data_IF_075907394965
#
_entry.id   IF_075907394965
#
_cell.length_a   1.000
_cell.length_b   1.000
_cell.length_c   1.000
_cell.angle_alpha   90.00
_cell.angle_beta   90.00
_cell.angle_gamma   90.00
#
_symmetry.space_group_name_H-M   'P 1'
#
loop_
_entity.id
_entity.type
_entity.pdbx_description
1 polymer ?
#
# COMPACT_ATOMS: atom_id res chain seq x y z
N UNK A 1 5.22 -27.56 20.36
CA UNK A 1 3.96 -27.20 20.57
C UNK A 1 3.72 -27.39 19.19
N UNK A 2 2.28 -27.87 19.33
CA UNK A 2 1.34 -28.52 17.93
C UNK A 2 0.98 -27.17 17.52
N UNK A 3 1.26 -26.48 16.60
CA UNK A 3 0.76 -25.60 15.43
C UNK A 3 -0.41 -26.53 15.16
N UNK A 4 -0.82 -25.91 13.95
CA UNK A 4 -2.65 -26.62 13.27
C UNK A 4 -0.93 -27.12 12.25
N UNK A 5 -1.90 -28.22 11.18
CA UNK A 5 -1.31 -28.86 10.46
C UNK A 5 -1.26 -27.38 8.98
N UNK A 6 -0.06 -27.62 8.32
CA UNK A 6 0.10 -26.44 7.49
C UNK A 6 -0.83 -25.85 6.34
N UNK A 7 -1.48 -27.09 6.16
CA UNK A 7 -2.70 -27.57 5.34
C UNK A 7 -3.97 -26.17 5.64
N UNK A 8 -4.23 -26.86 6.92
CA UNK A 8 -5.76 -25.41 7.77
C UNK A 8 -4.92 -24.52 8.32
N UNK A 9 -3.66 -23.84 7.91
CA UNK A 9 -3.39 -23.14 8.27
C UNK A 9 -3.50 -22.03 6.82
N UNK A 10 -3.25 -22.72 5.89
CA UNK A 10 -3.22 -21.75 4.56
C UNK A 10 -4.50 -22.20 3.93
N UNK A 11 -5.59 -23.10 4.62
CA UNK A 11 -6.73 -23.10 4.04
C UNK A 11 -7.29 -21.41 4.75
N UNK A 12 -7.13 -21.43 6.26
CA UNK A 12 -7.78 -20.18 6.96
C UNK A 12 -7.32 -18.81 6.09
N UNK A 13 -5.84 -19.30 5.71
CA UNK A 13 -5.18 -17.49 5.33
C UNK A 13 -5.86 -17.27 3.91
N UNK A 14 -6.46 -18.36 3.38
CA UNK A 14 -7.57 -17.94 2.00
C UNK A 14 -8.70 -17.30 2.44
N UNK A 15 -9.50 -17.74 3.20
CA UNK A 15 -10.82 -17.37 3.71
C UNK A 15 -10.26 -15.94 4.54
N UNK A 16 -8.93 -15.68 5.15
CA UNK A 16 -9.06 -14.26 5.96
C UNK A 16 -8.47 -13.32 4.44
N UNK A 17 -7.91 -13.78 3.76
CA UNK A 17 -7.99 -12.71 2.03
C UNK A 17 -8.88 -12.53 1.48
N UNK A 18 -9.54 -13.40 1.51
CA UNK A 18 -10.98 -12.88 0.40
C UNK A 18 -11.59 -12.30 1.59
N UNK A 19 -12.04 -12.43 2.83
CA UNK A 19 -12.57 -11.70 3.60
C UNK A 19 -12.05 -10.45 3.36
N UNK A 20 -10.32 -9.75 3.73
CA UNK A 20 -10.38 -8.64 3.92
C UNK A 20 -10.19 -8.00 2.09
N UNK A 21 -10.14 -8.81 0.72
CA UNK A 21 -10.17 -8.10 -0.29
C UNK A 21 -11.84 -8.03 -0.93
N UNK A 22 -12.99 -8.38 0.09
CA UNK A 22 -14.24 -8.22 -0.29
C UNK A 22 -14.34 -6.79 0.12
N UNK A 23 -13.86 -6.79 1.63
CA UNK A 23 -14.31 -6.11 2.75
C UNK A 23 -13.48 -4.35 2.18
N UNK A 24 -12.23 -4.94 1.79
CA UNK A 24 -11.44 -3.65 1.18
C UNK A 24 -12.05 -3.02 0.22
N UNK A 25 -12.52 -4.03 -1.14
CA UNK A 25 -13.07 -3.34 -2.17
C UNK A 25 -14.36 -1.90 -1.47
N UNK A 26 -15.19 -3.30 -0.93
CA UNK A 26 -16.53 -2.36 -0.95
C UNK A 26 -16.20 -1.07 0.07
N UNK A 27 -15.26 -1.16 1.04
CA UNK A 27 -15.25 0.15 1.65
C UNK A 27 -14.82 1.35 0.51
N UNK A 28 -13.83 1.01 -0.42
CA UNK A 28 -12.83 1.74 -1.00
C UNK A 28 -14.07 2.39 -2.28
N UNK A 29 -14.81 2.10 -2.42
CA UNK A 29 -16.53 1.80 -3.25
C UNK A 29 -17.46 2.86 -2.23
N UNK A 30 -17.72 2.57 -1.46
CA UNK A 30 -18.75 3.27 -0.69
C UNK A 30 -17.32 4.68 -0.43
N UNK A 31 -16.56 4.79 0.11
CA UNK A 31 -15.89 5.97 0.34
C UNK A 31 -15.76 7.01 -0.84
N UNK A 32 -15.58 6.38 -2.08
CA UNK A 32 -15.83 7.03 -3.33
C UNK A 32 -16.80 7.62 -3.52
N UNK A 33 -18.14 7.10 -3.35
CA UNK A 33 -19.31 7.55 -3.28
C UNK A 33 -19.49 8.60 -2.41
N UNK A 34 -19.10 8.70 -1.02
CA UNK A 34 -19.26 9.63 -0.58
C UNK A 34 -18.80 11.33 -0.65
N UNK A 35 -19.18 12.79 -0.36
CA UNK A 35 -19.21 13.90 -0.66
C UNK A 35 -17.48 13.78 0.03
N UNK A 36 -16.46 14.70 -0.84
CA UNK A 36 -15.21 14.84 -0.69
C UNK A 36 -14.59 13.66 -0.39
N UNK A 37 -14.98 12.98 -1.65
CA UNK A 37 -14.22 10.89 -1.64
C UNK A 37 -12.51 11.33 -1.48
N UNK A 38 -11.82 12.35 -2.14
CA UNK A 38 -10.57 12.01 -1.78
C UNK A 38 -10.15 12.51 -0.69
N UNK A 39 -10.31 13.34 0.36
CA UNK A 39 -10.10 13.67 1.60
C UNK A 39 -10.80 12.24 2.22
N UNK A 40 -11.54 11.71 2.24
CA UNK A 40 -12.61 10.51 2.95
C UNK A 40 -11.55 9.40 2.35
N UNK A 41 -10.63 9.19 1.04
CA UNK A 41 -10.40 7.93 1.01
C UNK A 41 -8.61 8.44 1.59
N UNK A 42 -8.39 9.29 1.50
CA UNK A 42 -7.04 9.39 2.20
C UNK A 42 -7.35 9.41 3.62
N UNK A 43 -8.27 9.60 4.37
CA UNK A 43 -8.40 8.84 5.93
C UNK A 43 -8.81 7.88 6.28
N UNK A 44 -9.56 6.99 5.23
CA UNK A 44 -9.26 5.22 5.23
C UNK A 44 -7.97 5.02 4.86
N UNK A 45 -7.20 5.29 4.52
CA UNK A 45 -5.58 5.05 3.93
C UNK A 45 -4.69 5.19 5.14
N UNK A 46 -5.30 6.19 6.10
CA UNK A 46 -4.62 7.01 7.29
C UNK A 46 -4.25 5.66 8.50
N UNK A 47 -5.74 5.07 8.51
CA UNK A 47 -6.17 4.82 9.45
C UNK A 47 -5.85 3.42 9.17
N UNK A 48 -5.50 2.51 7.69
CA UNK A 48 -4.69 1.50 7.57
C UNK A 48 -3.44 1.37 8.13
N UNK A 49 -2.55 2.66 8.07
CA UNK A 49 -1.20 3.15 8.14
C UNK A 49 -1.35 3.06 10.00
N UNK A 50 -2.19 3.63 10.45
CA UNK A 50 -2.08 3.46 12.34
C UNK A 50 -2.41 1.90 12.82
N UNK A 51 -2.94 1.09 12.04
CA UNK A 51 -3.48 -0.53 12.20
C UNK A 51 -2.15 -1.19 12.15
N UNK A 52 -1.27 -0.81 10.36
CA UNK A 52 -0.27 -1.49 10.23
C UNK A 52 0.89 -1.10 11.67
N UNK A 53 0.80 0.10 11.91
CA UNK A 53 2.18 0.49 13.44
C UNK A 53 1.74 -0.21 14.44
N UNK A 54 0.56 -0.08 15.09
CA UNK A 54 0.03 -1.08 15.68
C UNK A 54 0.20 -2.66 16.42
N UNK A 55 0.37 -3.11 14.83
CA UNK A 55 0.55 -4.52 14.80
C UNK A 55 1.62 -5.25 15.45
N UNK A 56 2.90 -4.88 14.75
CA UNK A 56 4.12 -4.84 15.23
C UNK A 56 4.81 -4.63 16.85
N UNK A 57 3.93 -3.58 17.31
CA UNK A 57 3.84 -3.35 18.01
C UNK A 57 3.24 -4.24 19.73
N UNK A 58 1.96 -4.78 19.47
CA UNK A 58 1.37 -5.78 19.84
C UNK A 58 2.16 -7.05 19.61
N UNK A 59 2.84 -6.99 19.12
CA UNK A 59 3.34 -8.58 18.74
C UNK A 59 4.75 -8.21 19.24
N UNK A 60 5.57 -7.39 19.42
CA UNK A 60 6.81 -6.75 20.02
C UNK A 60 6.55 -7.17 21.69
N UNK A 61 5.23 -6.43 22.04
CA UNK A 61 4.74 -6.69 23.94
C UNK A 61 4.96 -8.10 23.73
N UNK A 62 4.08 -8.83 23.17
CA UNK A 62 4.30 -10.45 23.13
C UNK A 62 5.36 -10.78 23.56
N UNK A 63 6.29 -10.82 22.93
CA UNK A 63 7.67 -10.79 22.56
C UNK A 63 8.65 -10.61 24.04
N UNK A 64 8.26 -9.35 24.39
CA UNK A 64 8.82 -8.67 25.82
C UNK A 64 8.22 -9.46 26.57
N UNK A 65 7.09 -9.96 26.89
CA UNK A 65 6.61 -10.42 27.93
C UNK A 65 6.12 -12.01 28.27
N UNK A 66 7.51 -12.62 27.18
CA UNK A 66 7.34 -13.92 26.77
C UNK A 66 5.77 -14.80 27.15
N UNK A 67 5.14 -13.76 26.29
CA UNK A 67 3.67 -14.40 26.19
C UNK A 67 3.73 -15.20 24.55
N UNK A 68 2.83 -16.14 24.60
CA UNK A 68 2.22 -16.78 23.17
C UNK A 68 2.18 -16.32 22.20
N UNK A 69 2.48 -16.42 20.95
CA UNK A 69 2.22 -15.76 19.74
C UNK A 69 0.73 -15.78 19.05
N UNK A 70 -0.01 -17.08 19.77
CA UNK A 70 -1.31 -16.68 19.97
C UNK A 70 -1.80 -15.36 20.21
N UNK A 71 -1.72 -14.56 20.86
CA UNK A 71 -1.81 -13.71 21.55
C UNK A 71 -2.25 -12.65 20.27
N UNK A 72 -1.05 -12.51 19.46
CA UNK A 72 -1.60 -12.14 18.31
C UNK A 72 -2.88 -11.87 17.48
N UNK A 73 -3.36 -13.72 17.33
CA UNK A 73 -4.48 -13.87 16.91
C UNK A 73 -5.90 -13.77 17.97
N UNK A 74 -5.84 -13.74 18.94
CA UNK A 74 -6.09 -13.32 20.22
C UNK A 74 -6.93 -11.54 19.32
N UNK A 75 -5.35 -10.92 19.56
CA UNK A 75 -6.01 -9.41 19.42
C UNK A 75 -6.73 -9.09 18.35
N UNK A 76 -5.98 -9.54 16.86
CA UNK A 76 -6.78 -9.81 15.69
C UNK A 76 -8.01 -10.24 15.48
N UNK A 77 -8.71 -11.00 16.24
CA UNK A 77 -10.01 -11.58 16.39
C UNK A 77 -11.08 -10.42 17.09
N UNK A 78 -10.40 -9.75 18.13
CA UNK A 78 -11.18 -8.37 18.68
C UNK A 78 -11.20 -7.59 18.24
N UNK A 79 -10.17 -7.51 17.67
CA UNK A 79 -10.31 -6.05 16.40
C UNK A 79 -11.21 -6.20 15.01
N UNK A 80 -11.60 -7.93 14.67
CA UNK A 80 -12.22 -8.71 14.10
C UNK A 80 -14.05 -8.01 14.22
N UNK A 81 -13.72 -8.60 15.81
CA UNK A 81 -15.44 -8.44 16.34
C UNK A 81 -15.76 -6.67 16.34
N UNK A 82 -14.77 -5.84 16.67
CA UNK A 82 -15.22 -4.79 17.16
C UNK A 82 -15.51 -3.90 15.47
N UNK A 83 -14.76 -4.06 14.74
CA UNK A 83 -15.01 -3.71 13.22
C UNK A 83 -16.61 -3.93 12.53
N UNK A 84 -16.68 -6.00 13.02
CA UNK A 84 -18.23 -6.31 12.32
C UNK A 84 -19.34 -5.48 13.26
N UNK A 85 -18.85 -5.62 14.48
CA UNK A 85 -19.95 -4.68 15.56
C UNK A 85 -20.23 -3.02 15.21
N UNK A 86 -19.22 -2.61 14.36
CA UNK A 86 -19.16 -1.30 13.84
C UNK A 86 -19.53 -1.12 12.63
N UNK A 87 -19.33 -2.02 12.11
CA UNK A 87 -20.19 -2.13 10.59
C UNK A 87 -21.79 -2.30 10.72
N UNK A 88 -21.96 -2.92 11.39
CA UNK A 88 -23.30 -3.53 11.79
C UNK A 88 -24.21 -1.88 12.10
N UNK A 89 -23.30 -1.62 13.04
CA UNK A 89 -24.20 -0.27 14.11
C UNK A 89 -24.02 0.64 12.60
N UNK A 90 -22.96 0.89 12.29
CA UNK A 90 -22.99 2.11 11.05
C UNK A 90 -23.98 2.03 10.35
N UNK A 91 -23.92 0.71 9.73
CA UNK A 91 -25.27 0.70 8.73
C UNK A 91 -27.13 0.26 8.88
N UNK A 92 -27.01 -0.07 10.60
CA UNK A 92 -28.16 0.09 10.70
C UNK A 92 -28.79 1.17 10.39
N UNK A 93 -30.28 0.88 10.12
CA UNK A 93 -31.17 1.59 9.27
C UNK A 93 -31.03 2.70 8.23
N UNK A 94 -29.38 2.25 7.64
CA UNK A 94 -29.41 2.64 6.26
C UNK A 94 -30.33 2.38 5.20
N UNK A 95 -30.94 2.52 4.62
CA UNK A 95 -31.46 1.89 3.26
C UNK A 95 -30.99 2.19 2.21
N UNK A 96 -30.86 0.41 1.82
CA UNK A 96 -29.98 0.51 0.31
C UNK A 96 -30.78 0.83 0.02
N UNK A 97 -30.44 2.27 -0.72
CA UNK A 97 -31.65 2.39 -2.44
C UNK A 97 -31.14 1.20 -3.02
N UNK A 98 -32.59 0.43 -3.70
CA UNK A 98 -32.25 -0.59 -4.09
C UNK A 98 -31.66 -0.23 -5.77
N UNK A 99 -30.60 -0.86 -5.83
CA UNK A 99 -30.43 -0.63 -7.52
C UNK A 99 -31.40 -0.70 -8.18
N UNK A 100 -32.36 0.05 -8.64
CA UNK A 100 -32.87 -0.42 -10.13
C UNK A 100 -32.63 -1.03 -11.01
N UNK A 101 -31.88 -2.08 -10.40
CA UNK A 101 -31.70 -3.47 -11.94
C UNK A 101 -32.49 -3.77 -12.42
N UNK A 102 -32.89 -3.04 -13.34
CA UNK A 102 -32.63 -4.01 -14.55
C UNK A 102 -33.55 -3.27 -15.97
N UNK A 103 -34.30 -2.32 -16.19
CA UNK A 103 -35.09 -1.60 -17.32
C UNK A 103 -34.24 -0.83 -17.93
N UNK A 104 -33.33 -0.20 -17.29
CA UNK A 104 -32.24 0.91 -18.77
C UNK A 104 -31.71 0.10 -19.51
N UNK A 105 -32.06 0.66 -20.66
CA UNK A 105 -31.79 0.26 -22.37
C UNK A 105 -30.79 -0.48 -22.42
N UNK A 106 -30.79 -1.43 -23.27
CA UNK A 106 -29.12 -2.35 -24.18
C UNK A 106 -28.39 -1.59 -24.38
N UNK A 107 -28.94 -0.43 -25.05
CA UNK A 107 -27.70 0.82 -25.14
C UNK A 107 -27.18 1.74 -24.32
N UNK A 108 -27.58 1.78 -22.99
CA UNK A 108 -27.31 2.51 -21.60
C UNK A 108 -26.38 1.35 -21.42
N UNK A 109 -26.25 0.09 -20.88
CA UNK A 109 -25.31 -0.99 -20.52
C UNK A 109 -24.42 -1.16 -21.53
N UNK A 110 -24.50 -1.34 -23.02
CA UNK A 110 -23.30 -1.10 -23.93
C UNK A 110 -22.65 0.32 -23.76
N UNK A 111 -22.89 1.28 -23.62
CA UNK A 111 -21.99 2.51 -23.36
C UNK A 111 -21.79 2.79 -21.78
N UNK A 112 -22.02 1.82 -20.59
CA UNK A 112 -21.46 1.92 -19.80
C UNK A 112 -20.30 0.72 -19.85
N UNK A 113 -20.83 -0.53 -20.52
CA UNK A 113 -19.27 -1.10 -21.02
C UNK A 113 -18.18 -0.66 -21.39
N UNK A 114 -18.69 0.38 -22.78
CA UNK A 114 -17.93 0.92 -23.41
C UNK A 114 -16.81 1.89 -22.45
N UNK A 115 -17.48 2.79 -21.87
CA UNK A 115 -17.33 3.38 -20.42
C UNK A 115 -16.20 2.99 -19.90
N UNK A 116 -16.64 2.01 -19.26
CA UNK A 116 -15.81 1.69 -18.70
C UNK A 116 -14.54 0.74 -19.03
N UNK A 117 -14.74 0.16 -20.13
CA UNK A 117 -13.40 -0.51 -21.24
C UNK A 117 -12.86 0.82 -21.52
N UNK A 118 -12.68 1.71 -22.10
CA UNK A 118 -12.43 3.30 -22.26
C UNK A 118 -11.57 3.56 -20.93
N UNK A 119 -12.32 3.81 -19.60
CA UNK A 119 -11.60 4.27 -19.04
C UNK A 119 -10.04 3.12 -18.23
N UNK A 120 -10.90 1.95 -18.41
CA UNK A 120 -9.38 0.95 -17.80
C UNK A 120 -8.81 0.89 -18.54
N UNK A 121 -8.96 1.07 -20.37
CA UNK A 121 -8.00 1.05 -21.16
C UNK A 121 -7.19 2.57 -21.22
N UNK A 122 -7.41 3.65 -20.32
CA UNK A 122 -7.04 4.72 -20.85
C UNK A 122 -5.34 4.62 -20.23
N UNK A 123 -4.69 5.58 -20.99
CA UNK A 123 -3.22 5.30 -20.64
C UNK A 123 -2.29 5.57 -19.18
N UNK A 124 -3.12 6.61 -18.54
CA UNK A 124 -3.01 7.23 -17.18
C UNK A 124 -3.77 6.15 -15.82
N UNK A 125 -4.47 5.27 -16.25
CA UNK A 125 -4.96 4.39 -15.59
C UNK A 125 -4.46 2.90 -15.82
N UNK A 126 -3.49 2.47 -16.87
CA UNK A 126 -2.75 1.24 -16.77
C UNK A 126 -1.70 1.66 -16.62
N UNK A 127 -1.05 2.51 -16.35
CA UNK A 127 0.61 3.34 -16.03
C UNK A 127 0.10 3.61 -14.26
N UNK A 128 -0.59 4.34 -14.14
CA UNK A 128 -1.07 4.32 -12.45
C UNK A 128 -1.37 2.78 -11.39
N UNK A 129 -1.99 2.15 -12.78
CA UNK A 129 -2.43 0.73 -12.12
C UNK A 129 -1.21 0.05 -11.69
N UNK A 130 -0.38 -0.29 -12.71
CA UNK A 130 1.26 -1.49 -12.91
C UNK A 130 2.07 -0.19 -12.01
N UNK A 131 2.15 1.17 -11.90
CA UNK A 131 2.99 1.97 -10.66
C UNK A 131 2.04 1.21 -8.81
N UNK A 132 0.78 1.71 -9.06
CA UNK A 132 0.92 1.35 -7.83
C UNK A 132 0.71 -0.43 -7.43
N UNK A 133 0.32 -1.10 -8.24
CA UNK A 133 0.76 -2.33 -8.03
C UNK A 133 2.25 -2.77 -7.61
N UNK A 134 3.07 -2.44 -7.97
CA UNK A 134 4.51 -2.29 -7.72
C UNK A 134 4.95 -1.91 -6.65
N UNK A 135 4.62 -0.52 -6.12
CA UNK A 135 4.31 0.02 -5.03
C UNK A 135 3.93 -0.37 -3.79
N UNK A 136 2.48 -0.89 -3.78
CA UNK A 136 2.26 -1.42 -2.63
C UNK A 136 2.83 -3.05 -2.43
N UNK A 137 3.13 -3.29 -3.75
CA UNK A 137 4.28 -4.99 -4.02
C UNK A 137 5.38 -4.48 -2.64
N UNK A 138 5.88 -3.48 -3.25
CA UNK A 138 7.32 -3.52 -2.12
C UNK A 138 6.74 -2.59 -1.07
N UNK A 139 5.96 -2.01 -0.73
CA UNK A 139 5.55 -1.20 0.93
C UNK A 139 5.16 -2.41 1.69
N UNK A 140 4.54 -3.31 1.03
CA UNK A 140 4.54 -5.13 1.59
C UNK A 140 5.59 -5.40 1.90
N UNK A 141 6.49 -5.79 1.06
CA UNK A 141 7.65 -6.40 0.90
C UNK A 141 8.57 -5.77 1.92
N UNK A 142 9.15 -4.51 2.17
CA UNK A 142 9.48 -3.86 2.61
C UNK A 142 9.23 -4.20 4.52
N UNK A 143 8.00 -3.55 4.32
CA UNK A 143 7.18 -3.70 6.01
C UNK A 143 7.46 -5.03 6.77
N UNK A 144 7.20 -6.36 5.39
CA UNK A 144 6.90 -7.70 6.06
C UNK A 144 8.17 -8.02 6.28
N UNK A 145 8.92 -8.15 5.38
CA UNK A 145 10.29 -8.96 5.11
C UNK A 145 11.14 -7.96 5.72
N UNK A 146 11.20 -7.37 5.99
CA UNK A 146 12.45 -6.16 6.67
C UNK A 146 12.06 -6.73 8.30
N UNK A 147 11.25 -7.06 8.72
CA UNK A 147 11.66 -8.14 10.35
C UNK A 147 12.55 -9.04 10.32
N UNK A 148 12.44 -9.96 9.37
CA UNK A 148 13.36 -11.22 9.52
C UNK A 148 14.61 -10.66 8.43
N UNK A 149 15.02 -9.56 7.94
CA UNK A 149 15.88 -9.11 7.22
C UNK A 149 16.77 -8.81 8.06
N UNK A 150 16.25 -7.89 8.94
CA UNK A 150 17.14 -7.04 10.08
C UNK A 150 17.23 -8.27 11.69
N UNK A 151 16.47 -9.47 11.53
CA UNK A 151 16.61 -9.96 12.68
C UNK A 151 17.39 -11.39 11.91
N UNK A 152 16.82 -12.43 11.59
CA UNK A 152 18.07 -13.39 10.79
C UNK A 152 18.94 -12.93 9.56
N UNK A 153 18.86 -12.06 8.64
CA UNK A 153 19.92 -11.77 8.41
C UNK A 153 21.26 -10.53 8.56
N UNK A 154 20.63 -9.97 9.51
CA UNK A 154 21.58 -9.05 10.00
C UNK A 154 21.62 -8.90 11.92
N UNK A 155 21.06 -10.26 12.40
CA UNK A 155 21.18 -10.53 14.21
C UNK A 155 21.00 -9.53 15.02
N UNK A 156 19.79 -8.37 14.47
CA UNK A 156 19.41 -7.56 15.19
C UNK A 156 18.49 -8.63 16.45
N UNK A 157 18.54 -7.48 17.93
CA UNK A 157 17.72 -8.04 18.70
C UNK A 157 16.29 -8.31 18.20
N UNK A 158 15.29 -9.04 18.43
CA UNK A 158 13.80 -9.15 17.94
C UNK A 158 13.04 -8.05 18.36
N UNK A 159 13.50 -7.80 19.88
CA UNK A 159 12.32 -6.96 20.35
C UNK A 159 12.32 -4.95 19.48
N UNK A 160 14.02 -5.10 19.58
CA UNK A 160 14.12 -3.81 19.32
C UNK A 160 14.32 -3.60 17.81
N UNK A 161 13.51 -4.49 16.49
CA UNK A 161 13.73 -4.89 15.68
C UNK A 161 12.10 -4.55 15.46
N UNK A 162 11.11 -5.31 16.41
CA UNK A 162 9.49 -4.98 15.84
C UNK A 162 9.69 -3.49 16.16
N UNK A 163 10.11 -2.76 17.01
CA UNK A 163 9.85 -1.66 17.32
C UNK A 163 10.66 -0.53 15.94
N UNK A 164 11.29 -0.40 15.32
CA UNK A 164 12.26 -0.30 14.17
C UNK A 164 11.03 -0.59 12.89
N UNK A 165 10.19 -1.85 12.92
CA UNK A 165 9.22 -2.25 12.01
C UNK A 165 7.73 -1.53 12.21
N UNK A 166 7.42 -1.45 13.64
CA UNK A 166 6.53 0.16 14.08
C UNK A 166 6.66 1.36 13.55
N UNK A 167 7.99 1.47 13.74
CA UNK A 167 8.46 3.04 12.97
C UNK A 167 8.36 3.15 11.61
N UNK A 168 8.84 2.06 10.77
CA UNK A 168 8.41 2.37 9.84
C UNK A 168 7.21 2.09 8.93
N UNK A 169 6.10 1.75 9.63
CA UNK A 169 5.07 2.00 9.22
C UNK A 169 4.27 3.36 9.70
N UNK A 170 5.39 4.07 10.49
CA UNK A 170 4.59 5.07 11.35
C UNK A 170 5.28 6.34 10.71
N UNK A 171 6.22 5.88 10.02
CA UNK A 171 7.22 6.66 9.13
C UNK A 171 5.91 6.67 7.76
N UNK A 172 5.68 5.69 7.23
CA UNK A 172 4.77 5.38 6.11
C UNK A 172 3.33 6.23 6.04
N UNK A 173 2.87 6.33 7.25
CA UNK A 173 1.61 7.21 7.88
C UNK A 173 1.76 8.69 8.11
N UNK A 174 3.03 9.31 8.28
CA UNK A 174 3.31 9.89 8.39
C UNK A 174 3.84 10.64 7.40
N UNK A 175 4.40 10.45 6.26
CA UNK A 175 4.97 10.78 5.04
C UNK A 175 4.08 10.82 3.92
N UNK A 176 2.86 10.04 4.13
CA UNK A 176 1.62 10.78 3.37
C UNK A 176 0.92 11.80 3.89
N UNK A 177 1.65 12.53 5.04
CA UNK A 177 0.80 13.77 5.31
C UNK A 177 1.85 14.97 4.74
N UNK A 178 3.27 14.92 5.81
CA UNK A 178 4.13 15.45 5.50
C UNK A 178 4.63 15.63 3.90
N UNK A 179 5.00 14.70 3.45
CA UNK A 179 6.02 14.74 2.19
C UNK A 179 4.22 14.57 1.10
N UNK A 180 3.52 14.43 1.57
CA UNK A 180 2.12 14.77 0.61
C UNK A 180 1.91 16.48 0.39
N UNK A 181 2.26 16.55 1.51
CA UNK A 181 2.10 18.30 1.36
C UNK A 181 3.24 18.82 0.38
N UNK A 182 4.38 18.57 0.59
CA UNK A 182 5.24 19.10 -0.31
C UNK A 182 5.45 18.69 -1.44
N UNK A 183 5.17 17.36 -1.83
CA UNK A 183 4.66 17.06 -3.50
C UNK A 183 4.05 17.65 -4.11
N UNK A 184 2.41 18.03 -3.37
CA UNK A 184 1.59 19.13 -3.61
C UNK A 184 2.17 20.54 -3.87
N UNK A 185 3.31 20.80 -3.14
CA UNK A 185 3.61 22.36 -3.12
C UNK A 185 4.78 22.45 -4.26
N UNK A 186 5.73 21.59 -4.65
CA UNK A 186 6.52 21.37 -5.13
C UNK A 186 6.58 21.31 -6.90
N UNK A 187 5.50 20.22 -6.91
CA UNK A 187 5.52 19.47 -8.18
C UNK A 187 5.18 18.01 -7.81
N UNK A 188 4.58 17.20 -7.77
CA UNK A 188 3.77 15.81 -7.69
C UNK A 188 5.31 15.29 -8.39
N UNK A 189 5.47 15.11 -9.87
CA UNK A 189 5.99 14.59 -10.91
C UNK A 189 7.97 14.32 -10.05
N UNK A 190 8.00 15.84 -9.85
CA UNK A 190 9.27 15.93 -9.21
C UNK A 190 9.81 15.22 -8.22
N UNK A 191 9.12 15.71 -6.86
CA UNK A 191 9.01 15.37 -5.78
C UNK A 191 8.93 13.56 -5.82
N UNK A 192 8.19 13.16 -6.36
CA UNK A 192 7.94 11.40 -6.10
C UNK A 192 9.45 11.15 -6.92
N UNK A 193 10.24 11.29 -7.91
CA UNK A 193 11.28 11.11 -8.36
C UNK A 193 12.56 11.10 -7.76
N UNK A 194 12.40 12.31 -6.62
CA UNK A 194 13.04 12.35 -5.65
C UNK A 194 13.17 11.65 -4.51
N UNK A 195 11.81 11.35 -3.80
CA UNK A 195 11.62 10.27 -3.38
C UNK A 195 12.12 8.42 -3.78
N UNK A 196 11.99 8.43 -4.63
CA UNK A 196 12.21 7.09 -5.67
C UNK A 196 13.67 7.00 -5.22
N UNK A 197 14.74 8.17 -6.31
CA UNK A 197 16.00 8.11 -5.82
C UNK A 197 16.43 7.93 -4.64
N UNK A 198 15.65 8.61 -3.44
CA UNK A 198 16.22 8.60 -2.16
C UNK A 198 16.32 6.84 -1.78
N UNK A 199 15.47 6.38 -2.43
CA UNK A 199 14.96 5.32 -1.83
C UNK A 199 15.89 4.17 -2.52
N UNK A 200 16.14 4.14 -3.22
CA UNK A 200 17.36 3.51 -4.17
C UNK A 200 18.54 3.80 -3.80
N UNK A 201 18.70 4.89 -2.79
CA UNK A 201 19.81 5.35 -1.85
C UNK A 201 20.03 4.48 -0.89
N UNK A 202 18.92 4.54 -0.58
CA UNK A 202 18.69 3.41 0.89
C UNK A 202 18.92 2.30 0.96
N UNK A 203 18.40 1.94 -0.20
CA UNK A 203 18.38 0.09 -0.49
C UNK A 203 19.91 -0.23 -0.99
N UNK A 204 20.54 0.52 -1.45
CA UNK A 204 22.13 1.00 -1.95
C UNK A 204 22.92 0.46 0.02
N UNK A 205 22.68 1.15 0.58
CA UNK A 205 23.43 1.54 1.73
C UNK A 205 23.07 -0.10 2.50
N UNK A 206 21.46 -0.08 2.56
CA UNK A 206 21.55 -1.69 3.35
C UNK A 206 21.74 -2.93 2.22
N UNK A 207 21.96 -3.20 1.13
CA UNK A 207 22.89 -3.85 0.32
C UNK A 207 24.25 -3.90 1.03
N UNK A 208 25.06 -2.63 1.11
CA UNK A 208 26.42 -2.83 1.46
C UNK A 208 27.47 -2.75 2.81
N UNK A 209 26.16 -2.10 3.91
CA UNK A 209 26.26 -2.23 5.12
C UNK A 209 25.51 -3.34 6.06
N UNK A 210 26.63 -4.09 6.61
CA UNK A 210 26.34 -5.16 7.66
C UNK A 210 25.78 -4.37 8.58
N UNK A 211 25.40 -2.87 8.96
CA UNK A 211 25.71 -2.17 10.11
C UNK A 211 23.99 -2.34 10.86
N UNK A 212 23.79 -2.72 11.88
CA UNK A 212 21.78 -2.85 12.23
C UNK A 212 21.39 -1.56 12.02
N UNK A 213 22.11 -0.76 12.78
CA UNK A 213 21.86 0.75 13.25
C UNK A 213 21.06 1.17 11.76
N UNK A 214 22.06 1.56 10.81
CA UNK A 214 22.34 1.90 9.64
C UNK A 214 21.29 1.14 8.65
N UNK A 215 20.96 -0.01 8.78
CA UNK A 215 20.02 -0.96 8.19
C UNK A 215 18.49 -0.59 8.44
N UNK A 216 18.54 -0.21 10.01
CA UNK A 216 16.79 0.17 10.41
C UNK A 216 16.45 1.23 10.61
N UNK A 217 17.96 2.85 9.82
CA UNK A 217 17.91 3.73 9.44
C UNK A 217 17.01 4.04 8.16
N UNK A 218 18.11 3.28 7.06
CA UNK A 218 17.55 3.26 5.55
C UNK A 218 16.26 2.70 5.62
N UNK A 219 15.70 1.32 6.38
CA UNK A 219 14.04 1.14 6.33
C UNK A 219 13.15 2.09 7.37
N UNK A 220 13.49 2.77 8.26
CA UNK A 220 12.57 3.47 8.58
C UNK A 220 12.33 4.92 7.84
N UNK A 221 13.44 5.25 7.08
CA UNK A 221 13.76 6.71 5.97
C UNK A 221 12.55 5.91 4.51
N UNK A 222 12.91 4.58 3.96
CA UNK A 222 12.15 4.75 3.11
C UNK A 222 10.63 4.40 3.94
N UNK A 223 10.06 3.90 4.88
CA UNK A 223 8.84 3.78 5.43
C UNK A 223 8.54 5.47 5.02
N UNK A 224 8.62 6.51 5.66
CA UNK A 224 8.67 7.77 4.98
C UNK A 224 8.41 8.25 3.66
N UNK A 225 9.65 7.69 2.80
CA UNK A 225 9.45 8.25 1.86
C UNK A 225 8.64 7.67 0.77
N UNK A 226 8.28 6.40 1.17
CA UNK A 226 7.05 5.43 0.18
C UNK A 226 5.41 6.30 0.67
N UNK A 227 4.97 6.80 1.44
CA UNK A 227 3.97 7.27 2.06
C UNK A 227 3.49 8.40 1.21
N UNK A 228 3.95 9.18 0.43
CA UNK A 228 3.33 10.17 -0.39
C UNK A 228 3.16 9.41 -1.72
N UNK A 229 3.26 8.21 -2.04
CA UNK A 229 3.62 7.99 -3.59
C UNK A 229 1.63 6.87 -3.91
N UNK A 230 1.43 7.07 -3.21
CA UNK A 230 0.08 6.14 -3.12
C UNK A 230 -0.93 7.92 -3.65
N UNK A 231 -1.17 8.54 -2.77
CA UNK A 231 -2.39 9.50 -2.90
C UNK A 231 -1.83 10.32 -3.58
N UNK A 232 -0.37 10.66 -4.38
CA UNK A 232 0.31 11.98 -5.21
C UNK A 232 -0.25 11.60 -6.70
N UNK A 233 -0.35 9.42 -6.86
CA UNK A 233 -0.80 8.95 -7.87
C UNK A 233 -1.90 9.02 -7.89
N UNK A 234 -2.96 8.36 -7.39
CA UNK A 234 -4.54 9.18 -7.82
C UNK A 234 -5.37 10.72 -7.74
N UNK A 235 -4.14 11.87 -7.07
CA UNK A 235 -4.06 13.15 -7.12
C UNK A 235 -3.69 13.03 -8.55
N UNK A 236 -2.69 12.77 -8.70
CA UNK A 236 -2.10 13.23 -10.69
C UNK A 236 -3.42 12.69 -11.64
N UNK A 237 -4.11 11.24 -11.56
CA UNK A 237 -4.90 10.39 -12.32
C UNK A 237 -6.39 11.19 -12.21
N UNK A 238 -6.79 11.82 -11.44
CA UNK A 238 -7.34 12.84 -11.39
C UNK A 238 -7.35 14.25 -11.79
N UNK A 239 -6.49 14.27 -11.85
CA UNK A 239 -6.09 15.82 -12.70
C UNK A 239 -6.58 15.35 -14.07
N UNK A 240 -5.22 14.20 -14.99
CA UNK A 240 -4.88 13.64 -16.25
C UNK A 240 -6.43 13.18 -16.90
N UNK A 241 -7.36 12.33 -15.78
CA UNK A 241 -8.72 11.24 -16.65
C UNK A 241 -9.71 12.57 -16.49
N UNK A 242 -10.58 12.34 -17.35
CA UNK A 242 -11.97 12.78 -17.58
C UNK A 242 -12.45 12.69 -16.69
N UNK A 243 -14.08 13.26 -15.82
CA UNK A 243 -14.43 13.20 -14.98
C UNK A 243 -15.36 11.85 -15.15
N UNK A 244 -15.75 11.51 -16.13
CA UNK A 244 -16.65 10.61 -16.32
C UNK A 244 -15.75 9.38 -16.13
N UNK A 245 -14.07 9.10 -16.28
CA UNK A 245 -13.66 7.40 -16.24
C UNK A 245 -13.30 7.87 -14.50
N UNK A 246 -13.27 8.87 -13.38
CA UNK A 246 -12.71 9.13 -12.30
C UNK A 246 -13.01 8.17 -11.42
N UNK A 247 -14.47 7.65 -11.39
CA UNK A 247 -15.01 6.45 -10.01
C UNK A 247 -14.22 4.96 -11.04
N UNK A 248 -14.54 4.59 -12.11
CA UNK A 248 -13.90 3.62 -12.55
C UNK A 248 -12.54 3.34 -12.77
N UNK A 249 -11.53 4.54 -12.88
CA UNK A 249 -9.98 4.11 -13.46
C UNK A 249 -9.74 4.52 -11.95
N UNK A 250 -9.74 5.30 -10.68
CA UNK A 250 -9.32 5.24 -9.24
C UNK A 250 -9.71 3.96 -8.77
N UNK A 251 -11.24 2.96 -8.92
CA UNK A 251 -11.23 1.77 -8.62
C UNK A 251 -10.02 0.95 -9.21
N UNK A 252 -9.97 0.96 -9.99
CA UNK A 252 -9.24 -0.18 -10.52
C UNK A 252 -7.62 0.26 -10.43
N UNK A 253 -6.86 1.43 -10.26
CA UNK A 253 -6.02 1.77 -9.97
C UNK A 253 -5.40 1.27 -8.35
N UNK A 254 -6.54 0.95 -7.18
CA UNK A 254 -6.64 0.82 -5.78
C UNK A 254 -6.72 -0.63 -5.92
N UNK A 255 -7.67 -1.23 -6.70
CA UNK A 255 -7.62 -3.07 -6.58
C UNK A 255 -6.53 -3.28 -7.10
N UNK A 256 -6.04 -3.02 -8.18
CA UNK A 256 -4.82 -3.63 -8.68
C UNK A 256 -3.90 -3.53 -7.99
N UNK A 257 -3.36 -2.30 -7.13
CA UNK A 257 -2.55 -2.23 -5.99
C UNK A 257 -2.68 -2.99 -5.22
N UNK A 258 -3.60 -3.60 -4.27
CA UNK A 258 -4.28 -4.79 -3.49
C UNK A 258 -3.45 -5.81 -3.51
N UNK A 259 -3.50 -5.95 -5.40
CA UNK A 259 -3.13 -7.55 -5.67
C UNK A 259 -1.42 -7.06 -5.64
N UNK A 260 -0.82 -6.16 -5.34
CA UNK A 260 0.71 -6.12 -5.32
C UNK A 260 1.16 -6.86 -4.02
N UNK A 261 0.20 -6.51 -3.16
CA UNK A 261 0.56 -6.97 -1.30
C UNK A 261 0.48 -8.30 -1.58
N UNK A 262 0.00 -9.52 -2.11
CA UNK A 262 0.33 -10.52 -2.58
C UNK A 262 0.98 -10.94 -3.41
N UNK A 263 1.11 -10.41 -4.44
CA UNK A 263 1.95 -10.65 -5.28
C UNK A 263 3.78 -10.68 -5.23
N UNK A 264 4.21 -9.60 -4.90
CA UNK A 264 5.78 -9.67 -5.10
C UNK A 264 6.16 -10.03 -2.80
N UNK A 265 5.76 -10.46 -2.17
CA UNK A 265 5.19 -10.69 -1.04
C UNK A 265 5.87 -12.30 -1.12
N UNK A 266 5.17 -13.03 -1.99
CA UNK A 266 5.34 -14.23 -2.34
C UNK A 266 6.32 -14.70 -3.31
N UNK A 267 6.40 -13.77 -4.34
CA UNK A 267 7.80 -13.73 -5.07
C UNK A 267 9.16 -13.39 -4.37
N UNK A 268 9.58 -12.51 -3.25
CA UNK A 268 10.31 -12.18 -2.64
C UNK A 268 10.60 -13.71 -1.65
N UNK A 269 9.06 -14.27 -1.19
CA UNK A 269 9.61 -15.39 -0.31
C UNK A 269 10.28 -16.92 -0.73
N UNK A 270 10.15 -16.68 -2.13
CA UNK A 270 10.65 -17.63 -3.09
C UNK A 270 12.64 -17.43 -3.32
N UNK A 271 12.10 -15.97 -3.97
CA UNK A 271 13.41 -15.68 -3.41
C UNK A 271 14.92 -15.91 -2.41
N UNK A 272 13.99 -15.62 -1.18
CA UNK A 272 14.98 -15.23 -0.15
C UNK A 272 14.41 -16.52 0.39
N UNK A 273 13.68 -17.57 0.40
CA UNK A 273 13.98 -19.34 0.28
C UNK A 273 15.27 -20.01 -0.38
N UNK A 274 15.84 -19.46 -1.41
CA UNK A 274 16.63 -20.11 -2.53
C UNK A 274 18.23 -19.29 -2.07
N UNK A 275 18.36 -17.82 -2.03
CA UNK A 275 19.52 -16.86 -1.99
C UNK A 275 19.36 -16.46 -0.50
N UNK A 276 18.75 -16.74 0.55
CA UNK A 276 19.05 -16.13 1.28
C UNK A 276 17.99 -15.22 2.22
N UNK A 277 17.55 -14.19 2.82
CA UNK A 277 16.97 -12.90 3.48
C UNK A 277 17.81 -11.99 3.13
N UNK A 278 18.59 -12.30 2.94
CA UNK A 278 20.01 -11.22 2.49
C UNK A 278 19.60 -10.50 1.03
N UNK A 279 19.19 -11.56 0.28
CA UNK A 279 18.30 -10.75 -1.34
C UNK A 279 17.25 -10.40 -1.37
N UNK A 280 16.51 -10.04 -0.48
CA UNK A 280 15.56 -8.53 -0.28
C UNK A 280 15.61 -7.25 -0.71
N UNK A 281 16.80 -6.46 -0.32
CA UNK A 281 16.85 -5.30 -0.58
C UNK A 281 17.37 -5.54 -2.56
N UNK A 282 17.85 -6.66 -3.07
CA UNK A 282 18.24 -6.39 -3.88
C UNK A 282 16.96 -6.77 -4.93
N UNK A 283 15.45 -7.49 -4.48
CA UNK A 283 14.42 -7.67 -5.10
C UNK A 283 13.43 -6.64 -4.98
N UNK A 284 13.72 -5.17 -3.68
CA UNK A 284 13.19 -4.16 -3.32
C UNK A 284 13.71 -3.27 -4.68
N UNK A 285 15.03 -3.33 -4.31
CA UNK A 285 15.94 -2.25 -5.50
C UNK A 285 15.30 -2.66 -7.24
N UNK A 286 15.03 -3.48 -7.43
CA UNK A 286 14.66 -4.15 -8.78
C UNK A 286 13.04 -3.32 -9.09
N UNK A 287 12.52 -3.64 -7.93
CA UNK A 287 10.62 -3.29 -7.50
C UNK A 287 10.62 -1.42 -7.83
N UNK A 288 11.49 -0.82 -7.09
CA UNK A 288 11.93 0.78 -7.17
C UNK A 288 12.48 1.37 -8.81
N UNK A 289 12.98 0.48 -9.12
CA UNK A 289 13.71 0.78 -10.53
C UNK A 289 12.55 0.67 -11.80
N UNK A 290 11.55 -0.64 -11.19
CA UNK A 290 10.64 -0.69 -12.54
C UNK A 290 9.43 0.81 -12.10
N UNK A 291 9.44 1.05 -11.11
CA UNK A 291 8.17 2.58 -10.44
C UNK A 291 9.14 3.23 -11.00
N UNK A 292 10.25 3.98 -11.00
CA UNK A 292 10.67 5.19 -11.48
C UNK A 292 10.83 5.02 -13.01
N UNK A 293 10.74 3.45 -13.82
CA UNK A 293 10.14 3.64 -15.44
C UNK A 293 9.08 4.18 -15.44
N UNK A 294 8.17 3.46 -14.99
CA UNK A 294 6.60 3.95 -14.52
C UNK A 294 6.09 5.34 -14.51
N UNK A 295 7.10 5.69 -13.20
CA UNK A 295 6.12 7.09 -12.84
C UNK A 295 7.40 8.54 -13.94
N UNK A 296 8.13 7.38 -14.78
CA UNK A 296 8.47 8.82 -15.76
C UNK A 296 7.36 8.92 -16.91
N UNK A 297 6.83 7.57 -17.36
CA UNK A 297 5.81 7.73 -18.33
C UNK A 297 4.18 8.09 -17.84
N UNK A 298 4.49 8.65 -16.67
CA UNK A 298 3.16 9.24 -15.88
C UNK A 298 3.25 10.55 -16.54
N UNK A 299 1.64 10.83 -17.03
CA UNK A 299 1.69 12.41 -17.95
C UNK A 299 1.54 13.07 -16.64
N UNK A 300 1.91 14.32 -17.13
CA UNK A 300 2.60 15.62 -16.34
C UNK A 300 2.27 16.81 -17.06
N UNK A 301 1.42 17.62 -16.42
CA UNK A 301 1.16 18.81 -17.27
C UNK A 301 2.08 20.21 -17.32
N UNK A 302 3.01 19.76 -16.48
CA UNK A 302 4.26 20.67 -16.34
C UNK A 302 5.74 19.58 -16.38
N UNK A 303 5.47 19.65 -17.61
CA UNK A 303 7.06 19.20 -17.78
C UNK A 303 8.21 19.51 -16.71
N UNK A 304 8.83 18.29 -16.31
CA UNK A 304 10.48 18.33 -15.48
C UNK A 304 11.66 19.30 -15.75
N UNK A 305 11.57 20.71 -16.67
CA UNK A 305 12.24 21.23 -16.91
C UNK A 305 11.49 22.61 -17.06
N UNK A 306 10.19 23.03 -16.56
CA UNK A 306 9.53 24.02 -16.64
C UNK A 306 9.55 24.45 -15.08
N UNK A 307 10.10 24.17 -13.98
CA UNK A 307 10.19 25.01 -13.21
C UNK A 307 11.67 25.65 -13.02
N UNK A 308 12.61 25.41 -13.24
CA UNK A 308 14.12 25.81 -13.82
C UNK A 308 13.73 27.38 -14.51
N UNK A 309 12.66 27.55 -15.39
CA UNK A 309 12.50 28.80 -16.26
C UNK A 309 11.61 29.63 -15.93
N UNK A 310 11.49 29.56 -14.96
CA UNK A 310 10.52 30.65 -13.68
C UNK A 310 11.46 31.72 -13.51
N UNK A 311 12.50 31.97 -13.38
CA UNK A 311 13.09 33.10 -12.68
C UNK A 311 13.85 33.99 -13.98
N UNK A 312 13.00 34.85 -14.57
CA UNK A 312 13.59 35.94 -15.46
C UNK A 312 12.45 36.93 -15.03
#
# INVERSE_FOLDING_TARGET
MMGFPFPVMAAAMVCTGLGTGITDAAMNVFVASLPMATLMLNILHAVYGVGAMISPLVATFLLEHNLPWKGMYIFLTIASVINVVGVIIGFMGVQLEEEESADQDVDSKQSRKELTKAAILHPMTIIGSLYILIYVGDEVVMGGWGYTYLTEGRHGDPISMGRVISTYWAGLASGRILLGYLAGKFGEKLMITIFTAMIVGCLSIMIVSADIVVNSSALISIGLLLGPMFPTTISIASKVLPRSYHTTSLGFISALGAGGAAFFPFITGIISGKFGILSMPYACAVMTVGMIILWAMVPSDKPFFAYFHKKK
#
